data_IF_318748302649
#
_entry.id   IF_318748302649
#
_cell.length_a   1.000
_cell.length_b   1.000
_cell.length_c   1.000
_cell.angle_alpha   90.00
_cell.angle_beta   90.00
_cell.angle_gamma   90.00
#
_symmetry.space_group_name_H-M   'P 1'
#
loop_
_entity.id
_entity.type
_entity.pdbx_description
1 polymer ?
#
# COMPACT_ATOMS: atom_id res chain seq x y z
N UNK A 1 1.30 16.98 8.53
CA UNK A 1 3.18 16.18 8.12
C UNK A 1 3.41 17.43 6.76
N UNK A 2 4.79 17.50 6.93
CA UNK A 2 5.21 18.45 6.00
C UNK A 2 5.40 17.62 4.94
N UNK A 3 4.77 18.19 3.18
CA UNK A 3 5.21 17.24 2.13
C UNK A 3 6.26 16.37 1.93
N UNK A 4 7.77 16.77 2.46
CA UNK A 4 8.90 15.84 3.09
C UNK A 4 9.07 14.38 3.54
N UNK A 5 8.20 14.72 4.58
CA UNK A 5 8.61 13.52 5.57
C UNK A 5 7.48 12.48 4.78
N UNK A 6 6.18 12.91 3.96
CA UNK A 6 5.58 11.95 3.71
C UNK A 6 6.34 11.43 2.39
N UNK A 7 6.76 12.72 1.64
CA UNK A 7 7.56 11.27 0.48
C UNK A 7 9.25 10.75 1.07
N UNK A 8 9.83 11.19 2.03
CA UNK A 8 10.55 10.27 2.55
C UNK A 8 10.68 8.85 2.76
N UNK A 9 9.32 8.66 3.77
CA UNK A 9 8.26 7.83 3.79
C UNK A 9 8.09 6.66 2.57
N UNK A 10 7.71 7.30 1.63
CA UNK A 10 7.36 6.59 0.31
C UNK A 10 8.53 6.12 -0.11
N UNK A 11 9.77 6.84 -0.08
CA UNK A 11 11.16 6.32 -0.68
C UNK A 11 11.63 5.42 0.15
N UNK A 12 11.10 4.98 1.10
CA UNK A 12 11.71 4.25 2.48
C UNK A 12 10.85 3.04 1.77
N UNK A 13 9.55 3.01 1.62
CA UNK A 13 9.04 1.50 1.15
C UNK A 13 9.76 1.32 -0.48
N UNK A 14 9.26 2.49 -1.14
CA UNK A 14 10.15 2.20 -2.50
C UNK A 14 11.24 1.36 -2.83
N UNK A 15 12.90 1.65 -1.89
CA UNK A 15 14.06 1.62 -1.71
C UNK A 15 13.80 -0.22 -2.42
N UNK A 16 13.35 -0.57 -0.96
CA UNK A 16 13.37 -2.68 -1.24
C UNK A 16 12.60 -3.33 -2.25
N UNK A 17 11.40 -2.44 -2.52
CA UNK A 17 10.45 -3.09 -3.35
C UNK A 17 10.37 -2.93 -4.75
N UNK A 18 10.46 -1.85 -4.86
CA UNK A 18 10.45 -0.70 -6.17
C UNK A 18 8.94 -0.87 -6.84
N UNK A 19 9.07 -1.41 -8.39
CA UNK A 19 8.00 -1.75 -9.01
C UNK A 19 6.50 -1.67 -7.93
N UNK A 20 6.53 -2.84 -7.06
CA UNK A 20 5.28 -3.63 -6.08
C UNK A 20 5.31 -2.44 -5.02
N UNK A 21 5.83 -1.76 -4.68
CA UNK A 21 5.74 -0.92 -3.75
C UNK A 21 4.71 0.30 -4.31
N UNK A 22 5.43 0.49 -5.30
CA UNK A 22 4.42 1.51 -6.34
C UNK A 22 2.87 1.58 -6.80
N UNK A 23 2.79 -0.08 -6.88
CA UNK A 23 1.80 -1.01 -7.26
C UNK A 23 1.05 -0.67 -6.29
N UNK A 24 1.37 -0.75 -4.87
CA UNK A 24 0.66 -1.21 -3.70
C UNK A 24 0.08 0.42 -2.96
N UNK A 25 1.37 1.71 -3.28
CA UNK A 25 0.74 2.96 -2.89
C UNK A 25 -0.37 3.68 -3.74
N UNK A 26 -0.70 3.30 -5.06
CA UNK A 26 -1.51 3.63 -6.13
C UNK A 26 -2.90 2.95 -5.71
N UNK A 27 -3.21 2.30 -5.03
CA UNK A 27 -4.12 1.36 -4.36
C UNK A 27 -4.72 2.41 -3.30
N UNK A 28 -6.29 2.33 -4.00
CA UNK A 28 -7.50 3.34 -2.95
C UNK A 28 -7.80 2.80 -1.47
N UNK A 29 -7.20 4.12 -0.96
CA UNK A 29 -7.23 3.70 0.26
C UNK A 29 -6.40 3.05 1.50
N UNK A 30 -5.65 2.86 0.36
CA UNK A 30 -3.83 2.26 0.73
C UNK A 30 -2.73 3.20 1.09
N UNK A 31 -2.71 4.00 2.60
CA UNK A 31 -1.75 4.48 2.80
C UNK A 31 -0.15 4.14 3.08
N UNK A 32 0.45 4.87 3.66
CA UNK A 32 1.93 4.03 4.13
C UNK A 32 1.96 3.15 4.87
N UNK A 33 1.03 2.74 5.95
CA UNK A 33 1.18 2.00 6.92
C UNK A 33 0.37 0.43 6.17
N UNK A 34 -0.37 0.57 5.24
CA UNK A 34 -0.97 -0.42 4.88
C UNK A 34 -0.40 -0.99 3.56
N UNK A 35 0.37 -0.21 3.00
CA UNK A 35 1.23 -0.20 2.34
C UNK A 35 2.59 -1.19 2.61
N UNK A 36 2.77 -0.91 3.65
CA UNK A 36 3.97 -1.36 4.53
C UNK A 36 4.06 -3.00 4.76
N UNK A 37 2.66 -2.47 5.40
CA UNK A 37 2.11 -4.59 5.83
C UNK A 37 1.49 -5.44 4.87
N UNK A 38 1.30 -4.86 3.64
CA UNK A 38 0.90 -6.13 2.40
C UNK A 38 2.41 -6.34 1.77
N UNK A 39 3.11 -5.07 1.86
CA UNK A 39 4.50 -5.43 1.59
C UNK A 39 5.15 -6.15 2.17
N UNK A 40 5.57 -6.35 3.12
CA UNK A 40 5.74 -7.10 4.30
C UNK A 40 5.45 -9.12 4.73
N UNK A 41 3.80 -8.77 3.87
CA UNK A 41 3.33 -9.68 4.29
C UNK A 41 3.45 -10.67 2.80
N UNK A 42 3.79 -10.10 1.75
CA UNK A 42 3.90 -11.02 0.33
C UNK A 42 5.34 -11.19 0.19
N UNK A 43 5.83 -12.66 -0.25
CA UNK A 43 7.24 -12.52 -0.27
C UNK A 43 7.19 -12.37 -2.05
N UNK A 44 8.76 -11.61 -2.47
CA UNK A 44 8.89 -11.08 -3.42
C UNK A 44 9.16 -12.01 -4.77
N UNK A 45 8.53 -11.41 -6.12
CA UNK A 45 8.11 -12.31 -7.18
C UNK A 45 6.91 -13.12 -6.79
N UNK A 46 5.86 -12.95 -5.46
CA UNK A 46 4.38 -13.73 -5.63
C UNK A 46 3.88 -11.94 -6.02
N UNK A 47 3.33 -11.76 -6.88
CA UNK A 47 2.90 -10.64 -7.29
C UNK A 47 1.58 -11.11 -7.56
N UNK A 48 0.69 -12.16 -7.92
CA UNK A 48 -0.33 -12.42 -7.74
C UNK A 48 -1.26 -12.53 -6.48
N UNK A 49 -0.33 -12.98 -5.34
CA UNK A 49 -0.74 -13.02 -4.36
C UNK A 49 -0.71 -11.29 -3.83
N UNK A 50 0.30 -10.72 -3.98
CA UNK A 50 0.28 -8.84 -3.80
C UNK A 50 -1.19 -8.48 -4.46
N UNK A 51 -1.87 -8.34 -5.56
CA UNK A 51 -2.50 -7.97 -6.43
C UNK A 51 -3.48 -8.66 -5.68
N UNK A 52 -3.71 -9.36 -5.49
CA UNK A 52 -5.21 -10.43 -4.32
C UNK A 52 -5.11 -9.43 -3.19
N UNK A 53 -4.35 -9.24 -2.51
CA UNK A 53 -4.38 -8.74 -1.18
C UNK A 53 -4.68 -6.94 -1.10
N UNK A 54 -4.17 -6.68 -2.41
CA UNK A 54 -4.37 -5.29 -2.43
C UNK A 54 -5.79 -5.05 -2.95
N UNK A 55 -6.34 -5.69 -3.85
CA UNK A 55 -7.74 -5.56 -3.95
C UNK A 55 -8.97 -6.13 -2.79
N UNK A 56 -8.52 -6.84 -1.63
CA UNK A 56 -9.44 -6.87 -0.59
C UNK A 56 -9.05 -5.67 0.36
N UNK A 57 -8.06 -5.09 0.31
CA UNK A 57 -7.74 -3.77 0.70
C UNK A 57 -8.62 -2.53 0.28
N UNK A 58 -8.54 -3.07 -0.87
CA UNK A 58 -9.65 -1.15 -1.59
C UNK A 58 -10.91 -1.71 -1.18
N UNK A 59 -11.31 -3.09 -1.44
CA UNK A 59 -12.97 -3.59 -0.92
C UNK A 59 -13.08 -3.17 0.49
N UNK A 60 -12.39 -3.51 1.04
CA UNK A 60 -12.24 -3.22 2.49
C UNK A 60 -12.77 -1.22 3.03
N UNK A 61 -11.97 -0.43 2.23
CA UNK A 61 -11.62 0.86 2.28
C UNK A 61 -12.89 1.09 1.49
N UNK A 62 -13.56 0.69 0.49
CA UNK A 62 -14.65 0.25 -0.45
C UNK A 62 -16.24 0.71 0.71
N UNK A 63 -15.98 -0.83 1.38
CA UNK A 63 -17.11 -0.93 2.81
C UNK A 63 -17.05 -0.15 3.61
N UNK A 64 -15.70 0.46 4.15
CA UNK A 64 -15.80 1.25 5.48
C UNK A 64 -15.88 2.70 5.59
N UNK A 65 -15.32 3.58 4.28
CA UNK A 65 -15.55 4.97 3.41
C UNK A 65 -16.48 5.67 4.23
N UNK A 66 -17.35 4.80 4.22
CA UNK A 66 -18.76 5.80 4.65
C UNK A 66 -19.16 6.03 5.61
N UNK A 67 -17.85 5.33 6.88
CA UNK A 67 -18.21 5.25 8.41
C UNK A 67 -17.18 6.51 8.59
N UNK A 68 -16.23 7.28 7.85
CA UNK A 68 -14.91 7.47 8.03
C UNK A 68 -15.70 9.50 7.81
N UNK A 69 -16.65 10.05 8.33
CA UNK A 69 -16.95 11.12 8.44
C UNK A 69 -16.30 12.21 9.21
#
# INVERSE_FOLDING_TARGET
LTVQARMEKHAHIVRPRGLEALICLMARGVGEETASRILNRVPKGERELMLKIIHDAELNYARTRRFWA
#
